data_IF_554001986402
#
_entry.id   IF_554001986402
#
_cell.length_a   1.000
_cell.length_b   1.000
_cell.length_c   1.000
_cell.angle_alpha   90.00
_cell.angle_beta   90.00
_cell.angle_gamma   90.00
#
_symmetry.space_group_name_H-M   'P 1'
#
loop_
_entity.id
_entity.type
_entity.pdbx_description
1 polymer ?
#
# COMPACT_ATOMS: atom_id res chain seq x y z
N UNK A 1 5.72 -55.01 28.58
CA UNK A 1 6.24 -54.52 27.26
C UNK A 1 7.42 -54.64 26.53
N UNK A 2 8.06 -54.65 25.41
CA UNK A 2 8.94 -54.24 25.23
C UNK A 2 9.21 -53.05 24.53
N UNK A 3 10.28 -52.34 24.54
CA UNK A 3 10.38 -51.14 23.90
C UNK A 3 9.86 -50.61 22.65
N UNK A 4 9.78 -51.43 21.79
CA UNK A 4 9.51 -51.54 20.43
C UNK A 4 7.70 -51.31 20.23
N UNK A 5 7.44 -51.92 21.79
CA UNK A 5 5.51 -51.95 21.47
C UNK A 5 5.09 -50.84 22.50
N UNK A 6 5.52 -50.27 22.99
CA UNK A 6 5.55 -48.90 23.48
C UNK A 6 6.20 -47.76 22.61
N UNK A 7 6.47 -48.02 21.71
CA UNK A 7 6.99 -46.98 20.48
C UNK A 7 5.97 -47.28 19.49
N UNK A 8 5.61 -48.38 19.10
CA UNK A 8 4.47 -48.65 18.89
C UNK A 8 3.07 -47.91 19.17
N UNK A 9 2.59 -48.13 20.55
CA UNK A 9 1.77 -48.04 20.75
C UNK A 9 1.49 -46.21 20.88
N UNK A 10 2.61 -45.78 21.35
CA UNK A 10 2.76 -44.47 21.37
C UNK A 10 2.92 -43.72 20.04
N UNK A 11 3.41 -44.21 19.18
CA UNK A 11 3.17 -43.73 17.53
C UNK A 11 1.56 -43.95 17.13
N UNK A 12 1.15 -45.04 17.53
CA UNK A 12 -0.62 -45.34 17.37
C UNK A 12 -1.30 -43.90 18.12
N UNK A 13 -0.57 -43.91 19.02
CA UNK A 13 -1.43 -43.37 20.12
C UNK A 13 -1.21 -41.16 19.62
N UNK A 14 0.00 -41.11 19.05
CA UNK A 14 -0.16 -40.08 18.46
C UNK A 14 -0.81 -39.90 17.06
N UNK A 15 -0.79 -41.08 16.16
CA UNK A 15 -1.26 -41.19 15.17
C UNK A 15 -3.06 -40.67 15.07
N UNK A 16 -3.26 -41.90 16.49
CA UNK A 16 -4.76 -41.38 16.83
C UNK A 16 -5.10 -40.03 17.24
N UNK A 17 -4.40 -39.28 18.23
CA UNK A 17 -4.96 -38.36 19.13
C UNK A 17 -4.42 -36.64 18.20
N UNK A 18 -3.50 -36.54 17.11
CA UNK A 18 -3.09 -35.44 16.36
C UNK A 18 -3.31 -35.97 14.97
N UNK A 19 -5.43 -35.28 14.51
CA UNK A 19 -5.38 -35.27 12.94
C UNK A 19 -4.24 -34.67 12.48
N UNK A 20 -4.39 -35.04 10.98
CA UNK A 20 -3.26 -34.73 9.80
C UNK A 20 -3.70 -32.82 10.00
N UNK A 21 -3.19 -31.86 10.50
CA UNK A 21 -3.06 -30.44 10.10
C UNK A 21 -2.83 -30.09 8.85
N UNK A 22 -4.42 -30.10 8.48
CA UNK A 22 -3.80 -28.73 7.10
C UNK A 22 -3.12 -27.44 7.04
N UNK A 23 -2.26 -27.25 6.50
CA UNK A 23 -1.57 -25.78 6.52
C UNK A 23 -2.19 -25.17 6.09
N UNK A 24 -2.25 -23.69 5.63
CA UNK A 24 -2.70 -22.66 5.42
C UNK A 24 -2.88 -22.53 3.60
N UNK A 25 -3.78 -22.39 3.10
CA UNK A 25 -3.34 -22.26 1.52
C UNK A 25 -3.16 -20.56 1.22
N UNK A 26 -2.49 -21.00 -0.18
CA UNK A 26 -1.74 -19.90 -0.53
C UNK A 26 -1.83 -19.77 -2.09
N UNK A 27 -1.80 -18.99 -2.81
CA UNK A 27 -1.63 -18.83 -4.32
C UNK A 27 0.17 -18.73 -4.52
N UNK A 28 -0.03 -19.35 -5.38
CA UNK A 28 1.55 -18.65 -5.71
C UNK A 28 1.68 -18.79 -7.28
N UNK A 29 2.01 -17.38 -8.09
CA UNK A 29 1.79 -16.60 -9.45
C UNK A 29 3.12 -16.69 -10.21
N UNK A 30 3.13 -17.30 -11.43
CA UNK A 30 4.34 -17.59 -11.73
C UNK A 30 3.99 -17.04 -13.53
N UNK A 31 5.22 -16.54 -14.84
CA UNK A 31 4.68 -16.40 -15.93
C UNK A 31 5.27 -17.15 -16.76
N UNK A 32 4.14 -17.86 -17.90
CA UNK A 32 4.82 -18.70 -18.45
C UNK A 32 4.16 -18.41 -20.06
N UNK A 33 4.82 -18.39 -20.93
CA UNK A 33 4.46 -18.06 -22.45
C UNK A 33 3.73 -16.52 -22.21
N UNK A 34 4.54 -15.50 -21.31
CA UNK A 34 3.25 -14.40 -21.30
C UNK A 34 2.20 -14.29 -20.91
N UNK A 35 2.13 -15.13 -20.07
CA UNK A 35 0.82 -15.16 -19.78
C UNK A 35 0.86 -15.83 -17.86
N UNK A 36 0.10 -14.50 -17.04
CA UNK A 36 0.20 -15.40 -15.40
C UNK A 36 -0.34 -16.02 -15.32
N UNK A 37 -0.05 -17.14 -14.65
CA UNK A 37 -0.76 -18.87 -14.06
C UNK A 37 -1.05 -18.71 -12.44
N UNK A 38 -1.78 -18.71 -12.04
CA UNK A 38 -1.78 -19.17 -10.36
C UNK A 38 -1.97 -20.64 -10.08
N UNK A 39 -1.11 -20.87 -9.55
CA UNK A 39 -1.29 -22.56 -8.33
C UNK A 39 -1.42 -22.21 -7.03
N UNK A 40 -2.37 -23.13 -6.86
CA UNK A 40 -2.66 -22.74 -5.43
C UNK A 40 -2.13 -24.04 -4.70
N UNK A 41 -1.55 -23.81 -3.02
CA UNK A 41 -0.56 -25.08 -2.68
C UNK A 41 -0.90 -24.72 -1.31
N UNK A 42 -1.13 -25.53 -0.29
CA UNK A 42 -1.22 -26.31 0.63
C UNK A 42 -0.55 -27.26 1.42
N UNK A 43 0.20 -27.33 2.25
CA UNK A 43 1.22 -28.29 3.10
C UNK A 43 0.16 -29.36 4.04
N UNK A 44 0.03 -30.43 3.85
CA UNK A 44 -0.47 -31.20 4.72
C UNK A 44 0.24 -31.73 5.31
N UNK A 45 0.31 -31.98 6.97
CA UNK A 45 1.06 -32.32 7.83
C UNK A 45 0.62 -33.62 8.95
N UNK A 46 1.04 -34.73 9.02
CA UNK A 46 0.51 -35.71 9.30
C UNK A 46 0.54 -36.97 8.49
N UNK A 47 0.79 -38.49 9.60
CA UNK A 47 0.22 -39.63 8.79
C UNK A 47 -0.49 -39.98 9.21
N UNK A 48 -1.76 -41.05 7.90
CA UNK A 48 -2.81 -41.64 8.70
C UNK A 48 -2.64 -42.66 7.08
N UNK A 49 -3.24 -43.50 7.44
CA UNK A 49 -3.40 -45.06 6.31
C UNK A 49 -3.35 -45.06 5.03
N UNK A 50 -4.86 -43.45 4.72
CA UNK A 50 -5.67 -43.55 3.66
C UNK A 50 -5.91 -41.44 4.21
N UNK A 51 -5.55 -40.94 3.17
CA UNK A 51 -5.69 -39.31 3.35
C UNK A 51 -6.03 -39.50 1.62
N UNK A 52 -7.27 -39.10 1.95
CA UNK A 52 -7.98 -38.18 0.61
C UNK A 52 -7.81 -36.76 0.67
N UNK A 53 -7.55 -35.41 0.18
CA UNK A 53 -7.83 -34.35 0.36
C UNK A 53 -8.71 -34.06 -1.32
N UNK A 54 -10.21 -33.70 -1.01
CA UNK A 54 -10.84 -33.13 -2.29
C UNK A 54 -10.48 -31.62 -2.09
N UNK A 55 -10.86 -31.46 -3.49
CA UNK A 55 -10.71 -29.93 -3.76
C UNK A 55 -12.13 -29.69 -4.56
N UNK A 56 -12.80 -28.77 -3.70
CA UNK A 56 -13.79 -28.46 -4.16
C UNK A 56 -13.53 -26.72 -4.75
N UNK A 57 -13.90 -26.31 -6.50
CA UNK A 57 -14.13 -24.85 -6.50
C UNK A 57 -15.22 -24.17 -6.41
N UNK A 58 -15.26 -23.10 -5.52
CA UNK A 58 -16.06 -22.55 -5.33
C UNK A 58 -16.39 -21.37 -6.21
N UNK A 59 -15.49 -20.96 -7.05
CA UNK A 59 -15.88 -19.79 -8.19
C UNK A 59 -14.30 -20.62 -9.38
N UNK A 60 -15.21 -20.41 -10.23
CA UNK A 60 -14.26 -21.24 -11.54
C UNK A 60 -13.37 -22.99 -11.32
N UNK A 61 -13.91 -23.45 -12.39
CA UNK A 61 -13.53 -24.81 -12.88
C UNK A 61 -12.57 -25.82 -12.17
N UNK A 62 -12.29 -26.01 -11.33
CA UNK A 62 -11.39 -26.99 -10.89
C UNK A 62 -11.66 -28.04 -10.12
N UNK A 63 -12.41 -29.03 -10.19
CA UNK A 63 -12.53 -30.10 -9.35
C UNK A 63 -11.20 -31.02 -9.71
N UNK A 64 -10.87 -31.66 -8.36
CA UNK A 64 -10.22 -32.62 -8.22
C UNK A 64 -9.93 -33.54 -7.07
N UNK A 65 -9.46 -34.92 -6.81
CA UNK A 65 -8.85 -35.35 -5.53
C UNK A 65 -7.82 -36.10 -5.97
N UNK A 66 -6.86 -35.79 -4.74
CA UNK A 66 -5.59 -36.56 -4.76
C UNK A 66 -5.63 -37.34 -3.67
N UNK A 67 -5.23 -38.90 -3.85
CA UNK A 67 -4.78 -39.65 -3.42
C UNK A 67 -3.85 -39.65 -2.45
N UNK A 68 -3.18 -39.73 -0.92
CA UNK A 68 -2.04 -39.20 -0.29
C UNK A 68 -1.55 -40.43 0.17
N UNK A 69 -0.18 -40.57 -0.25
CA UNK A 69 0.57 -41.71 0.48
C UNK A 69 1.37 -41.13 1.73
N UNK A 70 1.21 -41.83 3.24
CA UNK A 70 1.75 -41.54 4.51
C UNK A 70 3.33 -41.08 4.34
N UNK A 71 3.27 -39.53 4.49
CA UNK A 71 4.58 -39.08 4.62
C UNK A 71 4.55 -37.47 5.99
N UNK A 72 5.26 -37.37 6.45
CA UNK A 72 4.99 -36.74 7.27
C UNK A 72 4.61 -34.94 7.69
N UNK A 73 5.14 -34.71 6.49
CA UNK A 73 5.24 -33.69 5.26
C UNK A 73 4.92 -33.80 3.79
N UNK A 74 3.51 -32.54 3.41
CA UNK A 74 3.56 -32.93 1.74
C UNK A 74 3.18 -31.29 1.19
N UNK A 75 3.91 -31.06 0.36
CA UNK A 75 3.36 -30.06 -0.33
C UNK A 75 1.81 -30.28 -1.78
N UNK A 76 0.61 -30.11 -1.81
CA UNK A 76 -0.16 -30.25 -2.83
C UNK A 76 -0.11 -29.33 -3.28
N UNK A 77 -0.12 -29.31 -4.50
CA UNK A 77 -0.65 -27.77 -5.80
C UNK A 77 -2.03 -28.21 -6.59
N UNK A 78 -2.21 -27.43 -6.83
CA UNK A 78 -3.60 -27.07 -7.79
C UNK A 78 -2.96 -26.12 -8.60
N UNK A 79 -3.80 -26.49 -10.17
CA UNK A 79 -3.78 -25.43 -10.77
C UNK A 79 -4.76 -24.28 -10.55
N UNK A 80 -4.43 -23.21 -10.63
CA UNK A 80 -5.41 -22.26 -10.05
C UNK A 80 -6.29 -20.98 -11.60
N UNK A 81 -6.23 -21.63 -12.42
CA UNK A 81 -6.13 -20.64 -13.61
C UNK A 81 -5.58 -19.72 -14.28
N UNK A 82 -5.80 -18.98 -15.23
CA UNK A 82 -4.83 -17.76 -15.60
C UNK A 82 -5.12 -16.71 -14.84
N UNK A 83 -4.32 -15.76 -15.09
CA UNK A 83 -4.75 -14.26 -14.23
C UNK A 83 -4.60 -13.46 -15.61
N UNK A 84 -5.09 -12.43 -16.18
CA UNK A 84 -5.33 -12.24 -17.38
C UNK A 84 -5.65 -10.26 -17.16
N UNK A 85 -5.80 -10.58 -15.51
CA UNK A 85 -6.24 -8.74 -14.91
C UNK A 85 -6.28 -8.62 -13.64
N UNK A 86 -6.18 -7.23 -13.35
CA UNK A 86 -6.69 -7.17 -11.91
C UNK A 86 -8.24 -7.78 -11.30
N UNK A 87 -9.26 -7.85 -12.30
CA UNK A 87 -10.59 -8.46 -11.86
C UNK A 87 -10.08 -9.88 -11.36
N UNK A 88 -9.02 -10.62 -11.91
CA UNK A 88 -9.14 -12.22 -11.93
C UNK A 88 -8.25 -12.44 -10.94
N UNK A 89 -8.00 -11.49 -9.46
CA UNK A 89 -7.15 -11.58 -8.80
C UNK A 89 -8.25 -12.09 -7.17
N UNK A 90 -9.43 -11.41 -7.54
CA UNK A 90 -10.43 -12.00 -6.60
C UNK A 90 -10.57 -13.00 -7.01
N UNK A 91 -10.64 -14.33 -5.62
CA UNK A 91 -11.20 -15.61 -5.84
C UNK A 91 -11.19 -16.47 -5.01
N UNK A 92 -11.82 -17.77 -4.84
CA UNK A 92 -12.44 -18.00 -3.73
C UNK A 92 -12.14 -19.32 -3.85
N UNK A 93 -11.37 -20.16 -2.61
CA UNK A 93 -11.09 -22.11 -3.25
C UNK A 93 -11.32 -22.26 -1.45
N UNK A 94 -11.75 -23.47 -2.08
CA UNK A 94 -11.90 -24.58 -1.03
C UNK A 94 -11.41 -26.12 -1.19
N UNK A 95 -10.92 -26.25 0.08
CA UNK A 95 -10.49 -27.73 0.21
C UNK A 95 -10.95 -28.39 1.41
N UNK A 96 -11.10 -30.11 1.06
CA UNK A 96 -11.55 -30.64 2.40
C UNK A 96 -10.51 -31.53 2.49
N UNK A 97 -10.08 -32.11 3.73
CA UNK A 97 -9.20 -33.10 3.82
C UNK A 97 -10.69 -34.27 4.65
N UNK A 98 -10.53 -35.43 3.97
CA UNK A 98 -11.23 -36.57 4.89
C UNK A 98 -10.42 -37.56 4.85
N UNK A 99 -10.21 -38.07 6.13
CA UNK A 99 -9.60 -39.13 7.45
C UNK A 99 -10.64 -39.83 7.64
N UNK A 100 -10.72 -41.09 6.79
CA UNK A 100 -11.99 -41.67 7.26
C UNK A 100 -13.59 -41.09 7.13
N UNK A 101 -14.11 -41.20 8.03
CA UNK A 101 -15.01 -40.92 7.60
C UNK A 101 -15.23 -38.85 7.75
N UNK A 102 -14.27 -38.50 9.00
CA UNK A 102 -14.27 -37.14 9.25
C UNK A 102 -13.75 -36.26 8.09
N UNK A 103 -14.47 -35.46 7.93
CA UNK A 103 -14.33 -34.00 6.72
C UNK A 103 -13.67 -32.65 7.72
N UNK A 104 -12.45 -32.43 7.62
CA UNK A 104 -11.83 -31.23 7.60
C UNK A 104 -11.82 -29.92 6.27
N UNK A 105 -12.92 -29.42 6.21
CA UNK A 105 -13.11 -28.20 5.81
C UNK A 105 -12.13 -27.08 5.63
N UNK A 106 -11.35 -26.38 4.79
CA UNK A 106 -10.36 -25.53 4.93
C UNK A 106 -10.51 -24.39 3.47
N UNK A 107 -11.22 -23.34 3.97
CA UNK A 107 -11.47 -22.37 2.83
C UNK A 107 -10.67 -21.03 2.97
N UNK A 108 -10.08 -20.47 1.64
CA UNK A 108 -9.69 -19.25 1.85
C UNK A 108 -9.99 -18.13 0.44
N UNK A 109 -10.37 -17.30 0.86
CA UNK A 109 -11.30 -16.12 0.31
C UNK A 109 -10.47 -14.85 -0.11
N UNK A 110 -9.79 -15.04 -1.26
CA UNK A 110 -8.84 -13.91 -2.01
C UNK A 110 -10.53 -12.76 -1.79
N UNK A 111 -10.91 -12.10 -1.46
CA UNK A 111 -11.55 -10.89 -2.10
C UNK A 111 -11.05 -9.51 -1.55
N UNK A 112 -10.90 -8.84 -2.27
CA UNK A 112 -10.09 -7.57 -1.73
C UNK A 112 -10.83 -6.29 -1.57
N UNK A 113 -12.26 -6.15 -1.96
CA UNK A 113 -13.29 -5.85 -1.66
C UNK A 113 -13.60 -5.35 -0.51
N UNK A 114 -13.54 -6.95 0.12
CA UNK A 114 -14.01 -7.22 1.52
C UNK A 114 -13.10 -7.10 2.45
N UNK A 115 -11.97 -7.22 2.11
CA UNK A 115 -10.42 -6.57 2.87
C UNK A 115 -10.22 -4.95 2.90
N UNK A 116 -10.79 -4.30 1.95
CA UNK A 116 -10.48 -2.95 1.86
C UNK A 116 -11.86 -2.42 3.26
N UNK A 117 -12.68 -2.58 2.32
CA UNK A 117 -13.88 -2.49 3.81
C UNK A 117 -13.51 -2.89 5.42
N UNK A 118 -13.02 -3.95 5.87
CA UNK A 118 -12.60 -4.78 7.24
C UNK A 118 -11.14 -3.56 7.36
N UNK A 119 -10.29 -2.98 6.59
CA UNK A 119 -9.44 -2.07 6.75
C UNK A 119 -10.26 -1.06 7.23
N UNK A 120 -10.98 -0.35 6.53
CA UNK A 120 -10.85 1.02 6.46
C UNK A 120 -12.27 1.27 7.36
N UNK A 121 -13.29 0.12 8.17
CA UNK A 121 -13.93 0.07 9.12
C UNK A 121 -13.02 0.12 10.53
N UNK A 122 -12.03 -0.61 10.39
CA UNK A 122 -11.08 -0.39 11.11
C UNK A 122 -10.44 0.81 11.43
N UNK A 123 -10.04 1.50 10.29
CA UNK A 123 -9.21 2.94 10.68
C UNK A 123 -10.23 3.87 10.89
N UNK A 124 -11.68 3.68 10.69
CA UNK A 124 -12.79 4.41 11.12
C UNK A 124 -13.07 4.60 12.40
N UNK A 125 -12.94 3.68 12.84
CA UNK A 125 -13.39 3.00 14.05
C UNK A 125 -12.42 4.12 15.12
N UNK A 126 -10.62 3.68 14.78
CA UNK A 126 -9.64 4.30 15.63
C UNK A 126 -9.99 5.97 15.41
N UNK A 127 -10.16 6.56 13.83
CA UNK A 127 -9.83 7.63 13.47
C UNK A 127 -11.60 8.99 14.16
N UNK A 128 -11.89 8.21 15.15
CA UNK A 128 -12.84 8.88 15.57
C UNK A 128 -12.55 10.61 16.22
N UNK A 129 -11.51 10.41 16.72
CA UNK A 129 -11.30 11.37 17.67
C UNK A 129 -10.15 12.08 16.33
N UNK A 130 -9.91 11.77 15.08
CA UNK A 130 -9.70 13.06 13.92
C UNK A 130 -8.48 12.75 14.10
N UNK A 131 -7.43 11.05 14.60
CA UNK A 131 -6.35 10.57 14.31
C UNK A 131 -6.23 8.83 14.39
N UNK A 132 -5.35 8.32 13.72
CA UNK A 132 -5.40 6.99 13.62
C UNK A 132 -4.44 6.49 14.50
N UNK A 133 -2.69 6.73 14.14
CA UNK A 133 -1.61 6.08 14.99
C UNK A 133 -1.35 7.22 15.74
N UNK A 134 -1.29 8.32 15.78
CA UNK A 134 -1.35 9.58 16.30
C UNK A 134 0.18 10.09 15.71
N UNK A 135 0.81 9.85 14.69
CA UNK A 135 1.46 9.93 13.60
C UNK A 135 1.38 10.52 12.39
N UNK A 136 0.78 12.01 12.23
CA UNK A 136 0.35 12.25 10.92
C UNK A 136 0.79 11.67 9.61
N UNK A 137 2.28 11.78 9.55
CA UNK A 137 3.16 10.83 8.08
C UNK A 137 2.36 9.99 7.95
N UNK A 138 2.11 8.98 9.24
CA UNK A 138 1.25 7.21 8.98
C UNK A 138 0.07 7.89 8.31
N UNK A 139 -0.45 8.26 9.27
CA UNK A 139 -2.26 8.91 9.39
C UNK A 139 -2.14 9.08 7.78
N UNK A 140 -1.70 10.10 7.13
CA UNK A 140 -1.94 10.61 5.81
C UNK A 140 -2.47 9.06 4.79
N UNK A 141 -1.65 7.91 4.77
CA UNK A 141 -2.33 7.12 3.87
C UNK A 141 -3.09 7.01 4.09
N UNK A 142 -3.34 6.32 5.78
CA UNK A 142 -4.91 6.03 6.25
C UNK A 142 -6.07 6.59 5.78
N UNK A 143 -5.87 7.62 5.63
CA UNK A 143 -6.69 9.10 5.05
C UNK A 143 -7.18 8.79 3.47
N UNK A 144 -6.00 8.44 2.91
CA UNK A 144 -5.99 7.83 1.08
C UNK A 144 -6.57 6.46 1.18
N UNK A 145 -6.68 5.46 2.08
CA UNK A 145 -7.36 4.17 2.19
C UNK A 145 -9.15 4.47 2.29
N UNK A 146 -9.17 5.40 3.47
CA UNK A 146 -10.46 5.74 3.49
C UNK A 146 -11.39 6.72 2.62
N UNK A 147 -10.63 7.54 1.66
CA UNK A 147 -11.36 7.83 0.63
C UNK A 147 -11.63 7.13 -0.69
N UNK A 148 -10.52 6.00 -0.67
CA UNK A 148 -10.92 4.69 -2.04
C UNK A 148 -11.87 3.79 -1.30
N UNK A 149 -11.61 3.57 -0.07
CA UNK A 149 -12.83 2.88 0.39
C UNK A 149 -14.15 3.79 -0.13
N UNK A 150 -14.79 5.04 0.55
CA UNK A 150 -15.84 5.61 0.47
C UNK A 150 -16.26 5.49 -0.86
N UNK A 151 -14.85 6.18 -2.28
CA UNK A 151 -14.89 5.53 -3.69
C UNK A 151 -15.48 4.50 -4.31
N UNK A 152 -15.09 3.57 -3.59
CA UNK A 152 -15.74 2.40 -3.62
C UNK A 152 -16.96 1.90 -3.28
N UNK A 153 -17.94 2.11 -2.45
CA UNK A 153 -18.69 1.63 -1.57
C UNK A 153 -19.51 2.70 -1.30
N UNK A 154 -19.55 4.32 -1.41
CA UNK A 154 -20.89 4.79 -1.05
C UNK A 154 -20.09 5.39 0.37
N UNK A 155 -19.90 5.07 1.04
CA UNK A 155 -20.15 5.06 2.69
C UNK A 155 -19.61 6.23 3.42
N UNK A 156 -20.60 7.29 3.48
CA UNK A 156 -20.06 8.46 4.03
C UNK A 156 -19.64 8.43 5.34
N UNK A 157 -19.22 7.54 5.92
CA UNK A 157 -18.30 7.66 7.33
C UNK A 157 -17.18 7.71 7.32
N UNK A 158 -16.52 6.63 6.30
CA UNK A 158 -15.16 6.87 5.78
C UNK A 158 -14.84 8.46 5.24
N UNK A 159 -15.23 9.05 4.66
CA UNK A 159 -15.24 10.21 3.77
C UNK A 159 -14.85 11.39 5.51
N UNK A 160 -16.02 11.09 5.99
CA UNK A 160 -16.30 11.92 7.09
C UNK A 160 -15.11 11.42 8.01
N UNK A 161 -14.64 10.65 8.41
CA UNK A 161 -13.70 10.15 9.22
C UNK A 161 -12.18 11.14 8.46
N UNK A 162 -11.87 10.83 7.18
CA UNK A 162 -10.79 11.41 6.40
C UNK A 162 -11.28 13.12 6.71
N UNK A 163 -12.38 13.89 6.51
CA UNK A 163 -12.01 15.46 6.34
C UNK A 163 -11.76 15.45 8.22
N UNK A 164 -12.14 14.63 9.25
CA UNK A 164 -11.90 15.14 10.28
C UNK A 164 -10.54 15.04 11.08
N UNK A 165 -9.60 14.16 10.08
CA UNK A 165 -8.21 13.80 10.17
C UNK A 165 -7.79 15.32 9.40
N UNK A 166 -8.25 15.71 8.29
CA UNK A 166 -7.61 17.10 7.69
C UNK A 166 -7.98 18.66 8.25
N UNK A 167 -9.05 18.35 9.07
CA UNK A 167 -9.46 19.94 10.25
C UNK A 167 -8.46 19.52 11.18
N UNK A 168 -7.86 18.40 12.02
CA UNK A 168 -6.77 18.54 12.88
C UNK A 168 -5.61 18.98 12.62
N UNK A 169 -5.37 18.16 10.94
CA UNK A 169 -4.03 18.90 10.62
C UNK A 169 -3.87 20.37 10.42
N UNK A 170 -4.79 21.01 10.13
CA UNK A 170 -4.80 22.60 10.10
C UNK A 170 -4.90 22.90 11.24
N UNK A 171 -5.61 22.75 12.04
CA UNK A 171 -5.38 23.11 13.81
C UNK A 171 -4.72 23.09 14.22
N UNK A 172 -4.12 21.99 13.84
CA UNK A 172 -2.40 21.79 14.44
C UNK A 172 -1.16 22.08 13.99
N UNK A 173 -1.33 22.87 12.77
CA UNK A 173 -0.33 23.40 11.91
C UNK A 173 0.54 24.53 12.54
N UNK A 174 1.58 24.47 12.32
CA UNK A 174 2.33 25.51 12.97
C UNK A 174 2.42 26.81 12.42
N UNK A 175 2.44 28.25 13.04
CA UNK A 175 2.98 28.76 12.64
C UNK A 175 3.93 29.62 11.71
N UNK A 176 4.78 28.72 11.68
CA UNK A 176 5.58 28.58 10.40
C UNK A 176 4.98 27.98 8.86
N UNK A 177 4.00 27.57 9.33
CA UNK A 177 3.16 26.31 7.85
C UNK A 177 3.47 25.02 8.38
N UNK A 178 4.76 24.34 8.82
CA UNK A 178 5.19 23.02 9.32
C UNK A 178 3.83 22.02 9.36
N UNK A 179 3.87 21.27 9.45
CA UNK A 179 3.19 20.31 10.30
C UNK A 179 3.22 19.39 11.46
N UNK A 180 2.54 19.66 12.63
CA UNK A 180 3.43 18.40 13.63
C UNK A 180 3.07 17.11 13.18
N UNK A 181 3.99 16.77 13.41
CA UNK A 181 4.24 15.09 12.74
C UNK A 181 3.58 13.88 13.38
N UNK A 182 3.15 14.18 14.56
CA UNK A 182 2.99 13.55 16.45
C UNK A 182 3.90 13.42 17.28
N UNK A 183 5.04 13.91 16.79
CA UNK A 183 6.40 13.21 17.50
C UNK A 183 7.52 14.46 17.16
N UNK A 184 8.64 14.62 18.10
CA UNK A 184 9.58 15.22 17.91
C UNK A 184 9.36 16.45 19.12
N UNK A 185 8.12 16.69 19.93
CA UNK A 185 7.84 17.63 20.71
C UNK A 185 8.34 17.19 22.03
N UNK A 186 9.38 17.78 22.80
CA UNK A 186 10.05 17.88 23.61
C UNK A 186 10.49 18.93 24.11
N UNK A 187 10.94 18.50 25.84
CA UNK A 187 11.27 19.37 26.51
C UNK A 187 12.85 20.89 26.00
N UNK A 188 13.23 19.97 25.00
CA UNK A 188 14.30 20.85 24.07
C UNK A 188 13.71 21.46 23.47
N UNK A 189 12.71 21.16 22.46
CA UNK A 189 11.78 22.38 21.81
C UNK A 189 10.92 21.00 20.95
N UNK A 190 10.66 22.09 19.39
CA UNK A 190 9.89 20.50 18.10
C UNK A 190 10.73 20.70 17.39
N UNK A 191 10.75 19.59 17.10
CA UNK A 191 10.96 19.23 15.35
C UNK A 191 10.10 19.27 14.56
N UNK A 192 10.51 19.57 12.93
CA UNK A 192 9.11 19.40 12.33
C UNK A 192 10.01 19.37 10.94
N UNK A 193 10.03 18.22 10.18
CA UNK A 193 10.88 17.45 8.83
C UNK A 193 9.62 17.78 7.85
N UNK A 194 10.46 18.35 6.89
CA UNK A 194 10.11 18.63 5.15
C UNK A 194 9.41 17.65 4.69
N UNK A 195 9.70 16.60 5.04
CA UNK A 195 9.87 15.65 4.20
C UNK A 195 8.62 14.70 4.47
N UNK A 196 8.21 14.31 6.06
CA UNK A 196 6.93 14.22 6.75
C UNK A 196 6.04 14.98 6.53
N UNK A 197 6.06 16.07 6.62
CA UNK A 197 5.44 17.26 6.29
C UNK A 197 4.72 17.02 4.64
N UNK A 198 5.65 16.86 3.44
CA UNK A 198 5.26 16.50 2.31
C UNK A 198 4.21 15.61 2.43
N UNK A 199 4.23 14.32 2.73
CA UNK A 199 3.20 13.21 3.12
C UNK A 199 2.23 13.48 3.42
N UNK A 200 1.95 14.58 4.62
CA UNK A 200 0.97 14.93 5.31
C UNK A 200 0.28 16.22 4.67
N UNK A 201 1.18 16.93 3.75
CA UNK A 201 0.36 17.92 2.60
C UNK A 201 -0.22 16.88 1.14
N UNK A 202 0.49 15.76 1.01
CA UNK A 202 -0.31 15.14 0.05
C UNK A 202 -1.58 14.34 0.52
N UNK A 203 -1.76 13.90 1.57
CA UNK A 203 -2.98 13.47 2.02
C UNK A 203 -3.68 14.85 2.15
N UNK A 204 -3.69 15.84 2.62
CA UNK A 204 -4.31 17.13 3.01
C UNK A 204 -4.64 17.13 1.44
N UNK A 205 -3.97 17.69 0.20
CA UNK A 205 -4.42 17.24 -0.85
C UNK A 205 -5.57 17.10 -1.45
N UNK A 206 -5.35 15.38 -1.08
CA UNK A 206 -6.33 14.23 -1.19
C UNK A 206 -7.66 14.74 -0.94
N UNK A 207 -7.98 15.42 -0.03
CA UNK A 207 -9.45 16.11 0.98
C UNK A 207 -9.65 17.25 -0.05
N UNK A 208 -9.11 17.73 -0.85
CA UNK A 208 -9.75 19.25 -0.98
C UNK A 208 -10.87 18.85 -2.20
N UNK A 209 -10.73 17.61 -3.12
CA UNK A 209 -11.65 17.73 -4.02
C UNK A 209 -13.19 17.12 -3.41
N UNK A 210 -12.86 16.41 -2.08
CA UNK A 210 -13.95 16.21 -1.49
C UNK A 210 -14.57 17.13 -0.30
N UNK A 211 -13.98 17.81 0.25
CA UNK A 211 -14.12 19.16 1.00
C UNK A 211 -15.39 19.87 0.46
N UNK A 212 -15.72 20.27 1.42
CA UNK A 212 -17.21 21.55 1.09
C UNK A 212 -16.64 22.94 0.71
N UNK A 213 -17.38 23.57 -0.04
CA UNK A 213 -16.66 24.50 -0.84
C UNK A 213 -16.93 25.60 0.81
N UNK A 214 -17.33 25.67 1.54
CA UNK A 214 -16.81 26.51 2.97
C UNK A 214 -15.49 26.24 3.58
N UNK A 215 -15.68 24.50 3.03
CA UNK A 215 -14.44 24.02 4.07
C UNK A 215 -12.81 24.12 2.91
N UNK A 216 -12.94 23.95 1.99
CA UNK A 216 -12.22 24.00 0.66
C UNK A 216 -10.83 25.25 0.29
N UNK A 217 -11.64 26.32 0.83
CA UNK A 217 -10.42 27.47 1.63
C UNK A 217 -9.11 27.24 2.59
N UNK A 218 -9.78 26.86 3.84
CA UNK A 218 -8.89 26.04 4.90
C UNK A 218 -7.91 25.01 4.30
N UNK A 219 -8.07 24.39 3.54
CA UNK A 219 -7.34 23.25 3.29
C UNK A 219 -6.01 23.84 2.48
N UNK A 220 -6.77 24.74 1.45
CA UNK A 220 -6.00 24.97 0.42
C UNK A 220 -4.75 26.43 0.96
N UNK A 221 -5.26 26.98 2.01
CA UNK A 221 -4.72 27.91 2.87
C UNK A 221 -3.50 26.91 3.49
N UNK A 222 -3.86 25.23 4.09
CA UNK A 222 -3.21 24.86 4.77
C UNK A 222 -1.95 24.27 4.33
N UNK A 223 -2.60 24.08 2.75
CA UNK A 223 -1.39 23.47 1.74
C UNK A 223 -0.65 25.08 1.19
N UNK A 224 -1.42 25.84 1.42
CA UNK A 224 0.09 27.14 0.73
C UNK A 224 1.36 27.52 1.97
N UNK A 225 0.79 27.14 3.57
CA UNK A 225 1.37 27.81 4.44
C UNK A 225 2.75 26.55 4.48
N UNK A 226 2.05 25.41 3.80
CA UNK A 226 3.26 24.12 3.89
C UNK A 226 4.38 24.46 2.65
N UNK A 227 3.74 24.71 1.65
CA UNK A 227 4.65 25.22 0.73
C UNK A 227 5.91 26.12 1.11
N UNK A 228 4.98 27.37 1.94
CA UNK A 228 6.12 28.47 1.62
C UNK A 228 6.87 27.54 2.91
N UNK A 229 6.75 27.15 4.04
CA UNK A 229 7.37 26.49 4.74
C UNK A 229 8.16 25.41 4.23
N UNK A 230 8.11 24.88 3.28
CA UNK A 230 9.15 23.67 2.16
C UNK A 230 10.37 24.54 1.81
N UNK A 231 9.49 25.79 1.38
CA UNK A 231 10.75 26.55 0.16
C UNK A 231 11.75 27.42 1.04
N UNK A 232 11.17 27.54 2.39
CA UNK A 232 12.06 28.13 3.11
C UNK A 232 13.30 27.24 3.41
N UNK A 233 13.24 26.20 3.29
CA UNK A 233 14.47 25.33 3.29
C UNK A 233 15.35 24.83 2.24
N UNK A 234 14.80 25.73 0.88
CA UNK A 234 15.51 25.57 -0.55
C UNK A 234 16.61 26.19 -0.45
N UNK A 235 18.13 25.40 -1.04
CA UNK A 235 19.10 25.95 -1.09
C UNK A 235 19.25 26.76 -2.33
N UNK A 236 20.39 27.34 -2.82
CA UNK A 236 20.75 28.08 -4.19
C UNK A 236 20.78 26.79 -5.65
N UNK A 237 21.26 25.24 -5.02
CA UNK A 237 21.24 24.53 -5.96
C UNK A 237 20.01 23.35 -6.55
N UNK A 238 18.70 23.93 -5.36
CA UNK A 238 17.68 23.57 -5.73
C UNK A 238 17.41 22.47 -4.97
N UNK A 239 18.12 22.09 -4.61
CA UNK A 239 17.85 20.77 -3.12
C UNK A 239 16.96 21.65 -2.37
N UNK A 240 16.58 20.94 -1.46
CA UNK A 240 15.25 20.77 -0.03
C UNK A 240 15.68 20.51 1.43
N UNK A 241 15.98 21.26 2.24
CA UNK A 241 16.60 20.49 3.39
C UNK A 241 16.00 19.86 3.87
N UNK A 242 16.50 19.52 5.45
CA UNK A 242 15.49 18.60 5.96
C UNK A 242 14.16 18.91 7.16
N UNK A 243 14.56 19.91 7.92
CA UNK A 243 13.91 20.88 8.14
C UNK A 243 14.18 21.33 9.65
N UNK A 244 13.18 21.84 10.85
CA UNK A 244 13.56 21.75 12.26
C UNK A 244 13.95 20.59 12.81
N UNK A 245 15.53 20.18 13.63
CA UNK A 245 16.04 18.86 13.56
C UNK A 245 16.64 19.20 15.21
N UNK A 246 16.34 17.94 16.08
CA UNK A 246 16.88 17.96 17.34
C UNK A 246 18.30 17.30 17.09
N UNK A 247 18.39 16.68 15.94
CA UNK A 247 20.09 15.22 15.55
C UNK A 247 20.69 16.56 14.15
N UNK A 248 21.50 16.47 14.20
CA UNK A 248 22.16 17.27 12.49
C UNK A 248 22.81 16.28 11.51
N UNK A 249 21.88 15.98 10.84
CA UNK A 249 21.05 15.27 9.33
C UNK A 249 22.35 15.86 8.53
N UNK A 250 23.07 17.36 9.04
CA UNK A 250 24.06 18.06 7.88
C UNK A 250 25.17 17.31 8.12
N UNK A 251 25.77 16.04 9.02
CA UNK A 251 26.81 15.73 9.18
C UNK A 251 26.68 13.96 9.00
N UNK A 252 27.66 13.44 8.53
CA UNK A 252 27.54 11.49 9.32
C UNK A 252 28.78 11.16 9.86
N UNK A 253 28.98 10.93 11.30
CA UNK A 253 27.83 9.99 11.54
C UNK A 253 26.89 11.01 12.26
N UNK A 254 25.10 11.12 12.36
CA UNK A 254 24.14 11.84 12.86
C UNK A 254 24.86 12.24 14.74
N UNK A 255 24.62 13.22 14.70
CA UNK A 255 24.76 13.95 16.62
C UNK A 255 23.98 14.42 16.98
N UNK A 256 23.46 14.64 17.90
CA UNK A 256 22.03 15.54 19.41
C UNK A 256 22.81 16.56 18.87
N UNK A 257 21.29 17.62 18.66
CA UNK A 257 21.79 18.82 18.77
C UNK A 257 21.32 19.65 20.78
N UNK A 258 21.79 20.46 20.88
CA UNK A 258 20.69 20.96 21.83
C UNK A 258 19.44 21.47 22.40
N UNK A 259 19.04 21.90 20.98
CA UNK A 259 18.08 22.81 20.32
C UNK A 259 17.69 22.58 19.27
N UNK A 260 16.40 22.98 18.49
CA UNK A 260 15.87 22.68 17.52
C UNK A 260 16.71 23.39 16.46
N UNK A 261 16.93 22.99 15.36
CA UNK A 261 17.92 23.86 14.34
C UNK A 261 17.85 23.70 12.67
N UNK A 262 17.50 24.23 12.14
CA UNK A 262 17.38 24.29 10.63
C UNK A 262 18.76 23.48 9.94
N UNK A 263 18.02 22.33 9.48
CA UNK A 263 19.10 21.69 8.62
C UNK A 263 18.92 21.54 6.99
N UNK A 264 19.41 22.17 6.29
CA UNK A 264 19.37 22.56 4.85
C UNK A 264 20.39 21.08 4.02
N UNK A 265 21.26 20.41 4.62
CA UNK A 265 21.70 19.84 3.99
C UNK A 265 21.19 18.39 2.65
N UNK A 266 21.07 18.81 1.58
CA UNK A 266 19.74 18.19 0.61
C UNK A 266 20.58 16.81 -0.04
N UNK A 267 21.56 17.50 -0.32
CA UNK A 267 22.91 15.94 -0.67
C UNK A 267 22.71 15.32 0.25
N UNK A 268 22.70 15.09 1.05
CA UNK A 268 23.10 13.72 2.31
C UNK A 268 21.35 13.43 2.84
N UNK A 269 20.65 13.99 1.96
CA UNK A 269 19.12 13.49 2.83
C UNK A 269 17.95 13.70 1.36
N UNK A 270 18.50 13.24 -0.03
CA UNK A 270 17.30 13.13 -1.22
C UNK A 270 15.55 12.85 -0.94
N UNK A 271 16.12 12.38 -0.05
CA UNK A 271 14.26 11.81 0.60
C UNK A 271 13.47 12.88 0.95
N UNK A 272 14.08 14.32 1.58
CA UNK A 272 13.23 15.74 1.36
C UNK A 272 12.37 15.95 -0.10
N UNK A 273 13.02 15.67 -0.96
CA UNK A 273 12.10 15.75 -2.50
C UNK A 273 11.44 14.59 -3.03
N UNK A 274 11.96 13.20 -2.44
CA UNK A 274 11.27 12.13 -2.83
C UNK A 274 10.21 12.25 -1.71
N UNK A 275 10.19 12.75 -0.61
CA UNK A 275 8.65 12.77 0.35
C UNK A 275 7.86 13.87 -0.15
N UNK A 276 7.97 14.99 -0.73
CA UNK A 276 7.17 16.35 -0.94
C UNK A 276 6.42 16.32 -2.05
N UNK A 277 7.51 15.71 -3.30
CA UNK A 277 7.42 16.07 -5.05
C UNK A 277 5.80 15.48 -5.01
N UNK A 278 5.09 14.39 -4.83
CA UNK A 278 3.50 13.96 -5.09
C UNK A 278 2.59 15.13 -4.72
N UNK A 279 3.12 15.80 -3.23
CA UNK A 279 2.34 16.92 -2.59
C UNK A 279 2.50 18.07 -3.60
N UNK A 280 3.49 18.20 -4.29
CA UNK A 280 4.32 19.56 -5.43
C UNK A 280 3.12 19.57 -6.56
N UNK A 281 3.20 18.31 -6.91
CA UNK A 281 2.21 18.08 -8.64
C UNK A 281 0.96 18.24 -7.99
N UNK A 282 0.45 17.46 -7.02
CA UNK A 282 -0.99 17.78 -5.97
C UNK A 282 -1.30 19.24 -6.52
N UNK A 283 -0.24 20.02 -5.66
CA UNK A 283 -0.87 21.17 -5.20
C UNK A 283 -1.11 22.27 -6.72
N UNK A 284 0.24 22.17 -7.31
CA UNK A 284 0.40 22.49 -8.67
C UNK A 284 -1.42 22.30 -9.70
N UNK A 285 -1.33 20.95 -9.42
CA UNK A 285 -2.98 20.75 -10.59
C UNK A 285 -4.13 21.11 -9.63
N UNK A 286 -4.03 21.20 -8.10
CA UNK A 286 -5.43 22.29 -7.64
C UNK A 286 -5.38 23.52 -7.79
N UNK A 287 -4.43 24.33 -7.67
CA UNK A 287 -4.40 25.55 -7.88
C UNK A 287 -4.49 25.94 -9.77
N UNK A 288 -4.18 24.90 -10.65
CA UNK A 288 -4.09 25.55 -12.05
C UNK A 288 -2.73 26.48 -12.23
N UNK A 289 -1.86 26.10 -11.36
CA UNK A 289 -0.71 27.53 -11.59
C UNK A 289 0.67 26.70 -12.01
N UNK A 290 0.75 27.03 -13.63
CA UNK A 290 1.88 26.33 -14.23
C UNK A 290 3.35 26.87 -13.69
N UNK A 291 3.77 27.96 -12.82
CA UNK A 291 4.50 28.19 -12.39
C UNK A 291 4.86 26.99 -11.55
N UNK A 292 3.56 26.34 -10.20
CA UNK A 292 4.04 25.93 -9.47
C UNK A 292 4.55 24.21 -10.09
N UNK A 293 3.82 23.81 -10.72
CA UNK A 293 4.34 22.71 -11.73
C UNK A 293 5.40 22.62 -12.51
N UNK A 294 6.05 24.20 -12.97
CA UNK A 294 7.30 23.89 -13.49
C UNK A 294 8.31 24.23 -12.50
N UNK A 295 7.97 24.16 -11.04
CA UNK A 295 8.74 24.20 -9.91
C UNK A 295 9.13 22.72 -9.15
N UNK A 296 7.62 22.26 -9.82
CA UNK A 296 8.00 20.61 -9.46
C UNK A 296 8.37 19.82 -10.14
N UNK A 297 8.68 20.79 -11.37
CA UNK A 297 9.77 19.39 -12.39
C UNK A 297 11.11 19.67 -12.09
N UNK A 298 11.27 20.79 -11.68
CA UNK A 298 12.49 21.26 -11.71
C UNK A 298 13.12 20.42 -10.12
N UNK A 299 12.45 20.45 -9.39
CA UNK A 299 12.55 19.43 -8.40
C UNK A 299 12.69 18.33 -8.63
N UNK A 300 11.40 17.26 -9.48
CA UNK A 300 12.21 16.24 -10.01
C UNK A 300 13.32 15.77 -10.59
N UNK A 301 13.84 16.75 -11.65
CA UNK A 301 15.10 16.72 -12.06
C UNK A 301 16.24 16.73 -11.46
N UNK A 302 15.95 17.73 -10.43
CA UNK A 302 17.23 17.37 -9.10
C UNK A 302 17.24 16.44 -8.80
N UNK A 303 16.00 15.43 -8.05
CA UNK A 303 16.09 14.75 -7.84
C UNK A 303 16.56 13.04 -8.38
N UNK A 304 16.30 12.93 -9.62
CA UNK A 304 16.62 11.97 -10.80
C UNK A 304 17.65 11.47 -10.91
N UNK A 305 18.87 12.45 -10.76
CA UNK A 305 20.18 12.03 -10.73
C UNK A 305 20.91 11.47 -9.94
N UNK A 306 20.10 11.05 -8.49
CA UNK A 306 20.97 10.97 -7.25
C UNK A 306 20.54 9.93 -6.41
N UNK A 307 19.20 9.56 -7.03
CA UNK A 307 18.54 8.16 -6.68
C UNK A 307 18.74 7.07 -7.56
N UNK A 308 19.25 6.06 -6.81
CA UNK A 308 19.48 4.67 -7.39
C UNK A 308 18.37 4.02 -7.87
N UNK A 309 17.73 4.12 -7.08
CA UNK A 309 16.07 3.41 -6.70
C UNK A 309 15.44 4.14 -6.31
N UNK A 310 13.79 3.67 -6.81
CA UNK A 310 12.59 3.93 -6.36
C UNK A 310 11.85 3.23 -5.50
N UNK A 311 11.32 3.72 -3.96
CA UNK A 311 10.19 2.53 -3.40
C UNK A 311 9.32 3.67 -2.35
N UNK A 312 8.70 3.21 -2.05
CA UNK A 312 7.66 4.15 -1.19
C UNK A 312 7.27 5.62 -1.28
N UNK A 313 7.79 6.81 -0.34
CA UNK A 313 7.33 7.58 -0.86
C UNK A 313 7.73 8.37 -2.29
N UNK A 314 9.51 8.05 -2.71
CA UNK A 314 9.88 8.80 -4.07
C UNK A 314 9.49 7.98 -4.95
N UNK A 315 9.16 6.85 -5.14
CA UNK A 315 8.31 5.95 -6.11
C UNK A 315 7.02 6.82 -6.56
N UNK A 316 5.95 6.86 -5.26
CA UNK A 316 4.78 7.24 -5.12
C UNK A 316 5.21 9.08 -5.75
N UNK A 317 5.85 9.90 -5.23
CA UNK A 317 6.31 10.96 -6.38
C UNK A 317 6.22 10.81 -7.91
N UNK A 318 7.07 9.75 -8.62
CA UNK A 318 7.32 10.00 -9.71
C UNK A 318 5.85 9.36 -10.25
N UNK A 319 4.86 8.53 -9.76
CA UNK A 319 3.42 8.07 -9.77
C UNK A 319 2.76 9.47 -10.46
N UNK A 320 3.01 10.71 -9.55
CA UNK A 320 1.98 11.57 -9.01
C UNK A 320 2.49 12.28 -10.15
N UNK A 321 3.90 12.64 -10.37
CA UNK A 321 4.79 13.57 -11.41
C UNK A 321 4.17 12.85 -13.23
N UNK A 322 4.45 11.51 -13.02
CA UNK A 322 3.54 10.74 -13.99
C UNK A 322 2.51 11.35 -14.85
N UNK A 323 1.24 11.43 -13.76
CA UNK A 323 -0.41 11.58 -13.61
C UNK A 323 -0.13 12.83 -14.18
N UNK A 324 0.48 13.75 -13.31
CA UNK A 324 -0.12 15.09 -13.15
C UNK A 324 0.44 16.43 -14.32
N UNK A 325 1.42 15.69 -14.92
CA UNK A 325 2.36 16.69 -15.89
C UNK A 325 1.61 17.05 -16.80
N UNK A 326 2.07 18.36 -16.95
CA UNK A 326 1.18 18.56 -18.76
C UNK A 326 1.96 18.69 -19.69
N UNK A 327 3.44 18.38 -19.77
CA UNK A 327 4.04 18.46 -20.52
C UNK A 327 4.30 16.81 -21.37
N UNK A 328 4.09 16.39 -22.66
CA UNK A 328 3.78 15.34 -22.66
C UNK A 328 5.63 14.56 -22.70
N UNK A 329 6.52 15.48 -22.89
CA UNK A 329 7.60 14.61 -23.26
C UNK A 329 8.30 14.47 -21.50
N UNK A 330 7.86 14.89 -20.71
CA UNK A 330 7.76 14.64 -19.04
C UNK A 330 7.37 13.37 -18.23
N UNK A 331 5.92 13.80 -19.43
CA UNK A 331 5.26 12.12 -19.00
C UNK A 331 6.12 11.28 -19.64
N UNK A 332 6.61 11.11 -20.34
CA UNK A 332 7.26 10.23 -21.68
C UNK A 332 8.57 10.00 -20.39
N UNK A 333 9.22 10.62 -20.03
CA UNK A 333 10.43 10.91 -19.15
C UNK A 333 10.54 9.78 -17.65
N UNK A 334 9.50 10.15 -17.34
CA UNK A 334 8.57 10.06 -15.93
C UNK A 334 8.58 8.11 -16.60
N UNK A 335 7.85 8.00 -17.20
CA UNK A 335 7.48 6.55 -17.76
C UNK A 335 8.71 5.57 -17.44
N UNK A 336 9.60 6.01 -18.34
CA UNK A 336 10.88 5.66 -18.40
C UNK A 336 11.44 5.41 -17.28
N UNK A 337 11.72 6.64 -16.36
CA UNK A 337 12.61 6.66 -14.91
C UNK A 337 11.64 5.45 -14.33
N UNK A 338 10.40 5.68 -14.09
CA UNK A 338 9.48 4.57 -13.37
C UNK A 338 9.59 3.11 -13.74
N UNK A 339 10.01 2.70 -15.11
CA UNK A 339 10.46 1.77 -15.86
C UNK A 339 11.58 0.86 -15.13
N UNK A 340 12.81 1.92 -14.93
CA UNK A 340 14.33 1.85 -15.05
C UNK A 340 14.66 1.20 -13.58
N UNK A 341 13.77 2.39 -12.30
CA UNK A 341 14.62 2.50 -11.30
C UNK A 341 13.46 1.92 -10.36
N UNK A 342 11.96 2.01 -11.07
CA UNK A 342 11.14 1.65 -9.76
C UNK A 342 10.87 -0.32 -10.04
N UNK A 343 10.45 -0.40 -11.76
CA UNK A 343 9.86 -1.63 -12.01
C UNK A 343 10.59 -2.49 -11.94
N UNK A 344 11.60 -2.92 -12.87
CA UNK A 344 13.13 -3.65 -12.74
C UNK A 344 13.44 -4.05 -11.49
N UNK A 345 13.78 -3.15 -10.21
CA UNK A 345 14.12 -3.36 -9.19
C UNK A 345 13.29 -4.24 -8.45
N UNK A 346 12.37 -3.50 -8.70
CA UNK A 346 11.47 -4.57 -7.57
C UNK A 346 10.62 -5.85 -8.03
N UNK A 347 10.72 -5.91 -9.45
CA UNK A 347 10.76 -7.43 -9.78
C UNK A 347 11.84 -8.57 -9.68
N UNK A 348 13.20 -7.85 -9.08
CA UNK A 348 14.40 -8.65 -9.11
C UNK A 348 14.42 -8.88 -7.40
N UNK A 349 13.05 -7.84 -6.78
CA UNK A 349 13.46 -8.33 -5.20
C UNK A 349 13.17 -9.56 -4.74
N UNK A 350 13.21 -10.35 -3.66
CA UNK A 350 13.03 -11.66 -3.33
C UNK A 350 11.40 -10.91 -2.34
N UNK A 351 10.58 -12.29 -2.12
CA UNK A 351 9.69 -12.60 -1.68
C UNK A 351 9.67 -11.79 -0.52
N UNK A 352 8.15 -11.48 -0.42
CA UNK A 352 8.13 -10.62 1.26
C UNK A 352 8.79 -9.64 1.46
N UNK A 353 9.12 -8.61 0.17
CA UNK A 353 9.37 -7.46 0.27
C UNK A 353 8.65 -6.21 1.13
N UNK A 354 7.20 -6.46 1.30
CA UNK A 354 6.27 -5.88 1.43
C UNK A 354 6.48 -5.34 3.17
N UNK A 355 7.05 -6.38 3.42
CA UNK A 355 7.37 -6.33 4.99
C UNK A 355 8.61 -5.81 5.14
N UNK A 356 9.42 -4.98 4.41
CA UNK A 356 10.78 -4.28 4.62
C UNK A 356 10.53 -2.83 5.37
N UNK A 357 11.49 -2.43 6.36
CA UNK A 357 11.43 -1.00 6.69
C UNK A 357 10.22 -0.91 7.70
N UNK A 358 10.13 -2.05 8.27
CA UNK A 358 8.28 -1.79 9.09
C UNK A 358 7.45 -2.13 8.74
N UNK A 359 7.34 -2.25 7.65
CA UNK A 359 5.99 -2.51 6.41
C UNK A 359 5.79 -1.13 5.68
N UNK A 360 6.06 -0.52 5.48
CA UNK A 360 6.29 1.30 4.56
C UNK A 360 6.74 0.32 2.74
N UNK A 361 7.16 -0.39 3.04
CA UNK A 361 7.64 -1.41 1.69
C UNK A 361 6.14 -1.61 1.35
N UNK A 362 5.60 -1.62 1.61
CA UNK A 362 4.19 -2.75 1.34
C UNK A 362 3.20 -1.37 0.19
N UNK A 363 4.01 -0.23 0.18
CA UNK A 363 3.59 1.26 -0.57
C UNK A 363 3.60 0.87 -2.05
N UNK A 364 4.87 0.08 -1.90
CA UNK A 364 5.36 -0.49 -3.42
C UNK A 364 4.48 -1.35 -4.40
N UNK A 365 2.90 -1.88 -3.56
CA UNK A 365 2.34 -2.55 -4.11
C UNK A 365 1.10 -1.34 -4.96
N UNK A 366 1.23 -0.12 -4.63
CA UNK A 366 0.60 1.24 -5.12
C UNK A 366 1.06 1.14 -6.34
N UNK A 367 2.13 1.54 -6.20
CA UNK A 367 3.50 1.57 -7.37
C UNK A 367 3.53 1.01 -8.41
N UNK A 368 3.41 -0.83 -8.22
CA UNK A 368 3.23 -1.52 -9.46
C UNK A 368 1.85 -1.76 -9.70
N UNK A 369 0.83 -1.50 -9.48
CA UNK A 369 -1.23 -1.36 -9.71
C UNK A 369 -0.98 0.06 -10.48
N UNK A 370 -0.14 1.09 -10.09
CA UNK A 370 -0.42 2.43 -10.68
C UNK A 370 0.72 2.19 -12.08
N UNK A 371 2.11 1.66 -12.23
CA UNK A 371 2.14 1.34 -13.44
C UNK A 371 1.57 0.48 -14.06
N UNK A 372 1.34 -1.30 -14.17
CA UNK A 372 0.78 -1.84 -14.75
C UNK A 372 -0.73 -1.36 -15.65
N UNK A 373 -1.98 -0.14 -14.74
CA UNK A 373 -2.60 0.16 -15.18
C UNK A 373 -2.49 1.55 -16.10
N UNK A 374 -1.10 2.44 -15.82
CA UNK A 374 -0.95 3.59 -16.71
C UNK A 374 0.16 3.46 -17.71
N UNK A 375 0.62 3.29 -17.50
CA UNK A 375 2.27 3.12 -18.35
C UNK A 375 2.53 2.18 -18.90
N UNK A 376 2.18 0.47 -18.38
CA UNK A 376 2.73 -0.61 -19.65
C UNK A 376 1.80 -2.26 -18.71
N UNK A 377 0.81 -3.09 -19.48
CA UNK A 377 0.57 -3.93 -19.09
C UNK A 377 1.49 -5.18 -19.16
N UNK A 378 2.07 -5.36 -18.47
CA UNK A 378 3.28 -6.05 -18.26
C UNK A 378 2.71 -7.60 -17.30
N UNK A 379 3.12 -9.00 -18.14
CA UNK A 379 2.73 -9.79 -17.51
C UNK A 379 3.42 -10.52 -15.66
N UNK A 380 4.67 -9.80 -15.66
CA UNK A 380 5.66 -9.77 -14.85
C UNK A 380 5.38 -8.82 -13.76
N UNK A 381 4.67 -7.91 -13.80
CA UNK A 381 4.13 -6.51 -13.46
C UNK A 381 2.59 -7.12 -12.68
N UNK A 382 2.17 -7.68 -13.10
CA UNK A 382 0.52 -8.86 -13.01
C UNK A 382 1.13 -9.38 -12.02
N UNK A 383 1.76 -10.66 -12.37
CA UNK A 383 2.15 -11.72 -11.51
C UNK A 383 2.89 -11.42 -10.00
N UNK A 384 4.05 -10.07 -9.69
CA UNK A 384 4.15 -9.45 -9.44
C UNK A 384 3.28 -8.68 -7.72
N UNK A 385 1.98 -8.24 -8.39
CA UNK A 385 0.35 -7.82 -7.91
C UNK A 385 0.01 -8.89 -6.98
N UNK A 386 -0.17 -9.52 -8.19
CA UNK A 386 -0.99 -10.86 -7.39
C UNK A 386 -0.39 -11.54 -6.76
N UNK A 387 1.00 -11.59 -6.54
CA UNK A 387 2.00 -12.22 -5.28
C UNK A 387 1.94 -11.24 -3.89
N UNK A 388 2.07 -10.03 -4.05
CA UNK A 388 1.92 -9.34 -3.10
C UNK A 388 0.73 -9.04 -2.34
N UNK A 389 -0.56 -8.92 -3.11
CA UNK A 389 -1.98 -8.70 -2.46
C UNK A 389 -2.71 -10.00 -2.34
N UNK A 390 -2.13 -10.69 -2.92
CA UNK A 390 -1.84 -12.50 -1.89
C UNK A 390 -0.94 -12.52 -0.33
N UNK A 391 -0.36 -11.95 -0.37
CA UNK A 391 1.05 -12.39 0.45
C UNK A 391 0.32 -11.08 1.81
N UNK A 392 -0.34 -10.09 1.50
CA UNK A 392 -1.04 -9.11 1.90
C UNK A 392 -2.00 -9.02 2.70
N UNK A 393 -3.12 -9.75 1.32
CA UNK A 393 -4.24 -9.80 2.44
C UNK A 393 -5.26 -11.55 2.45
N UNK A 394 -4.41 -12.11 2.30
CA UNK A 394 -4.95 -13.49 2.61
C UNK A 394 -5.00 -13.91 3.81
N UNK A 395 -6.13 -13.99 4.47
CA UNK A 395 -6.35 -13.80 6.17
C UNK A 395 -5.08 -15.02 6.65
N UNK A 396 -4.60 -16.32 5.64
CA UNK A 396 -3.99 -17.38 6.07
C UNK A 396 -2.57 -17.07 6.20
N UNK A 397 -2.20 -16.06 5.65
CA UNK A 397 -0.79 -15.68 5.18
C UNK A 397 0.10 -15.00 6.30
N UNK A 398 1.15 -15.47 6.37
CA UNK A 398 2.00 -15.12 7.76
C UNK A 398 2.57 -13.10 7.43
N UNK A 399 2.15 -12.89 6.23
CA UNK A 399 2.46 -11.20 5.92
C UNK A 399 1.30 -10.59 5.97
N UNK A 400 0.22 -11.34 6.46
CA UNK A 400 -1.13 -10.70 6.11
C UNK A 400 -1.40 -9.49 7.07
N UNK A 401 -1.93 -8.42 6.38
CA UNK A 401 -2.66 -7.12 7.33
C UNK A 401 -3.73 -7.62 8.41
N UNK A 402 -4.46 -8.87 7.94
CA UNK A 402 -5.56 -9.74 9.34
C UNK A 402 -5.08 -9.90 10.28
N UNK A 403 -3.47 -10.04 10.86
CA UNK A 403 -2.83 -10.06 11.58
C UNK A 403 -3.00 -8.98 12.90
N UNK A 404 -3.08 -7.31 12.58
CA UNK A 404 -3.45 -6.75 12.87
C UNK A 404 -4.69 -6.10 12.74
N UNK A 405 -5.32 -6.04 12.53
CA UNK A 405 -6.78 -5.94 12.89
C UNK A 405 -6.98 -6.11 13.75
N UNK A 406 -8.26 -5.32 14.80
CA UNK A 406 -8.64 -5.32 15.99
C UNK A 406 -7.58 -5.54 17.23
N UNK A 407 -6.71 -5.93 16.90
CA UNK A 407 -5.65 -5.64 17.93
C UNK A 407 -5.61 -4.75 18.64
N UNK A 408 -5.34 -4.48 20.09
CA UNK A 408 -5.48 -2.88 21.10
C UNK A 408 -3.65 -2.54 20.70
N UNK A 409 -3.93 -1.62 20.91
CA UNK A 409 -2.81 -0.73 21.42
C UNK A 409 -1.48 -0.96 20.20
N UNK A 410 -1.37 -1.18 18.90
CA UNK A 410 -0.89 -1.25 18.17
C UNK A 410 0.64 -0.28 18.14
N UNK A 411 1.45 -0.86 17.45
CA UNK A 411 3.00 -0.33 17.73
C UNK A 411 3.04 0.59 15.99
N UNK A 412 4.51 1.19 16.37
CA UNK A 412 4.57 1.92 15.16
C UNK A 412 4.19 1.02 13.78
N UNK A 413 4.91 0.13 13.69
CA UNK A 413 5.28 -0.79 12.32
C UNK A 413 4.05 -1.15 12.16
N UNK A 414 3.00 -2.00 13.32
CA UNK A 414 1.60 -1.88 12.54
C UNK A 414 1.11 -1.21 12.04
N UNK A 415 1.30 0.10 11.88
CA UNK A 415 0.22 1.42 11.99
C UNK A 415 1.09 1.51 10.44
N UNK A 416 2.14 1.46 10.04
CA UNK A 416 2.83 1.28 8.99
C UNK A 416 2.17 0.59 7.99
N UNK A 417 2.37 -0.67 8.21
CA UNK A 417 2.10 -1.51 7.78
C UNK A 417 0.37 -1.87 7.29
N UNK A 418 -0.56 -1.43 8.10
CA UNK A 418 -2.11 -1.09 7.77
C UNK A 418 -2.54 0.49 6.89
N UNK A 419 -1.77 1.76 7.17
CA UNK A 419 -1.67 2.37 6.20
C UNK A 419 -1.09 2.42 4.76
N UNK A 420 -0.30 2.29 5.24
CA UNK A 420 0.89 1.77 3.24
C UNK A 420 -0.03 1.01 3.00
N UNK A 421 0.01 -0.04 3.50
CA UNK A 421 -0.94 -1.35 2.09
C UNK A 421 -2.39 -1.18 1.95
N UNK A 422 -2.92 -0.19 2.59
CA UNK A 422 -4.62 0.26 2.51
C UNK A 422 -4.57 1.24 0.76
N UNK A 423 -3.78 1.99 0.98
CA UNK A 423 -3.51 2.39 -0.59
C UNK A 423 -3.76 1.64 -1.23
N UNK A 424 -2.46 1.16 -1.36
CA UNK A 424 -2.43 -0.08 -2.44
C UNK A 424 -3.95 -1.34 -2.53
N UNK A 425 -4.48 -1.19 -1.85
CA UNK A 425 -5.42 -1.75 -1.64
C UNK A 425 -6.45 -1.30 -2.21
N UNK A 426 -6.74 -0.04 -2.20
CA UNK A 426 -7.81 0.52 -2.71
C UNK A 426 -7.65 0.84 -4.14
N UNK A 427 -6.63 0.85 -4.91
CA UNK A 427 -6.18 0.85 -5.96
C UNK A 427 -5.81 -0.18 -7.05
N UNK A 428 -6.03 -1.53 -6.25
CA UNK A 428 -5.95 -2.53 -6.76
C UNK A 428 -7.55 -3.32 -6.82
N UNK A 429 -8.58 -2.97 -6.39
CA UNK A 429 -9.88 -2.90 -6.01
C UNK A 429 -10.52 -1.87 -7.21
N UNK A 430 -10.24 -0.89 -6.70
CA UNK A 430 -10.48 0.23 -8.12
C UNK A 430 -9.16 1.03 -8.59
N UNK A 431 -8.43 0.60 -10.05
CA UNK A 431 -7.38 1.40 -9.85
C UNK A 431 -7.78 2.84 -10.46
N UNK A 432 -6.61 3.39 -9.79
CA UNK A 432 -6.30 5.45 -9.73
C UNK A 432 -7.26 5.85 -8.98
N UNK A 433 -8.13 4.84 -8.40
CA UNK A 433 -9.50 5.51 -6.98
C UNK A 433 -8.40 6.87 -5.94
N UNK A 434 -7.26 6.06 -6.07
CA UNK A 434 -6.12 7.17 -4.90
C UNK A 434 -5.81 8.50 -6.13
N UNK A 435 -5.78 8.87 -7.04
CA UNK A 435 -5.55 9.81 -7.42
C UNK A 435 -7.26 10.60 -7.96
N UNK A 436 -8.21 10.09 -7.88
CA UNK A 436 -9.60 10.75 -8.20
C UNK A 436 -9.86 12.63 -7.69
N UNK A 437 -10.47 13.21 -8.75
CA UNK A 437 -10.48 14.50 -8.17
C UNK A 437 -9.35 15.02 -8.67
N UNK A 438 -8.40 14.50 -9.39
CA UNK A 438 -6.61 15.09 -9.56
C UNK A 438 -6.73 14.88 -11.42
N UNK A 439 -7.83 13.82 -11.88
CA UNK A 439 -8.06 13.37 -13.20
C UNK A 439 -8.37 14.87 -14.20
N UNK A 440 -7.31 15.72 -14.38
CA UNK A 440 -8.05 16.17 -15.40
C UNK A 440 -8.68 15.86 -16.91
N UNK A 441 -9.31 16.62 -18.01
CA UNK A 441 -9.57 16.01 -18.66
C UNK A 441 -8.62 16.02 -19.62
N UNK A 442 -8.02 14.74 -19.79
CA UNK A 442 -7.41 14.88 -20.68
C UNK A 442 -8.02 14.93 -22.28
N UNK A 443 -8.04 15.72 -22.88
CA UNK A 443 -8.21 16.36 -23.82
C UNK A 443 -7.78 15.20 -25.17
N UNK A 444 -8.90 14.31 -25.54
CA UNK A 444 -8.30 13.26 -26.65
C UNK A 444 -9.58 12.08 -26.40
N UNK A 445 -10.28 11.85 -24.79
CA UNK A 445 -11.08 10.28 -25.39
C UNK A 445 -12.51 10.79 -25.72
N UNK A 446 -12.82 10.21 -27.04
CA UNK A 446 -14.01 10.20 -27.70
C UNK A 446 -15.16 10.31 -26.37
N UNK A 447 -15.61 10.95 -26.00
CA UNK A 447 -17.51 10.73 -25.75
C UNK A 447 -18.09 10.30 -26.73
N UNK A 448 -19.03 8.81 -26.24
CA UNK A 448 -19.65 8.38 -26.53
C UNK A 448 -21.05 8.74 -26.16
N UNK A 449 -21.72 9.48 -26.95
CA UNK A 449 -23.05 9.79 -26.07
C UNK A 449 -24.23 8.87 -25.83
N UNK A 450 -24.11 8.55 -24.83
CA UNK A 450 -25.14 7.25 -23.94
C UNK A 450 -26.28 7.83 -23.18
N UNK A 451 -26.86 8.78 -23.76
CA UNK A 451 -28.17 9.42 -22.68
C UNK A 451 -29.56 9.11 -23.46
N UNK A 452 -30.11 7.73 -23.38
CA UNK A 452 -31.24 7.29 -23.64
C UNK A 452 -31.77 7.21 -22.45
N UNK A 453 -32.62 8.48 -22.03
CA UNK A 453 -34.11 8.62 -20.89
C UNK A 453 -35.08 7.86 -21.42
N UNK A 454 -35.72 7.53 -20.33
CA UNK A 454 -36.91 6.22 -20.77
C UNK A 454 -37.95 7.16 -20.70
N UNK A 455 -38.74 6.55 -21.74
CA UNK A 455 -40.49 7.20 -21.98
C UNK A 455 -41.37 6.50 -20.94
N UNK A 456 -42.02 7.35 -20.51
CA UNK A 456 -43.13 7.38 -19.47
C UNK A 456 -43.70 8.31 -18.72
#
# INVERSE_FOLDING_TARGET
PSPALNAALAAMLRAMVCPPLLGPLTASYAVTDGQVTRTWRQTLVGRAEALRLEVEPVANHLAGAAELQPREVREVTWPGGQVTSLADLTARFASRLRVGDVVYPTETTLDYREQLVKLADFLAREGEDGKFSGIAFIDHRGVRALLGAYEVTGERRYLETALRWGLAMVAEQRDDGGYRMGYGITSRGEECYVADGGEIALGMARLVPYAAAAERPRLMQSLAGYFAYRESFRVPSGGIGVGWCLSDYGQRPVTPLATPTRIYAPELNTYTIGCTLAAAYAYASLTGDPALERQAEADADWLMPRLKSLSGASGESFCWAHALTTDPARRRLYADYLRTHLIAPLLARKPLWWLNSGGRASLDLDLLVYYYTRVSRQPEVLAAIATAASGMFAADTPGSVHRFLGRPNLGHDPWLYLCFSGVGLADLVQPLVTLRGFERQTAGGVNSPGGGGPAG
#
